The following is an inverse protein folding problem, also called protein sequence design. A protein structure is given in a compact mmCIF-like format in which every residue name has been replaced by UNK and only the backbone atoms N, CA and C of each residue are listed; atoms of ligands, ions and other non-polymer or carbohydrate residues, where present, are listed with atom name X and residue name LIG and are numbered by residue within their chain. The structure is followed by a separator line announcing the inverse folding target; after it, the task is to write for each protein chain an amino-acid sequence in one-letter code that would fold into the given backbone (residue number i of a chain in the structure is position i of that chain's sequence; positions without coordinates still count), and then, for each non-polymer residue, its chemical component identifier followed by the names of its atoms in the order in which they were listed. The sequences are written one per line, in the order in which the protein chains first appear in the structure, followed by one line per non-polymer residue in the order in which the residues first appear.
data_IF_633800481117
#
_entry.id   IF_633800481117
#
_cell.length_a   1.000
_cell.length_b   1.000
_cell.length_c   1.000
_cell.angle_alpha   90.00
_cell.angle_beta   90.00
_cell.angle_gamma   90.00
#
_symmetry.space_group_name_H-M   'P 1'
#
loop_
_entity.id
_entity.type
_entity.pdbx_description
1 polymer ?
#
# COMPACT_ATOMS: atom_id res chain seq x y z
N UNK A 1 -32.49 91.50 1.77
CA UNK A 1 -32.02 90.86 2.85
C UNK A 1 -33.12 89.86 3.60
N UNK A 2 -32.99 88.35 3.55
CA UNK A 2 -31.91 87.43 3.69
C UNK A 2 -32.78 86.20 2.71
N UNK A 3 -31.95 85.23 2.67
CA UNK A 3 -31.94 84.60 2.21
C UNK A 3 -31.35 83.30 3.03
N UNK A 4 -32.75 82.28 3.45
CA UNK A 4 -32.94 81.05 4.65
C UNK A 4 -31.49 80.02 4.28
N UNK A 5 -30.81 79.52 4.83
CA UNK A 5 -29.69 78.74 4.85
C UNK A 5 -29.90 77.35 4.88
N UNK A 6 -29.14 76.08 3.73
CA UNK A 6 -29.32 75.59 3.69
C UNK A 6 -28.42 74.33 4.58
N UNK A 7 -29.15 73.35 5.77
CA UNK A 7 -29.01 72.46 6.15
C UNK A 7 -28.56 71.56 5.94
N UNK A 8 -27.38 70.95 5.97
CA UNK A 8 -26.76 69.81 6.04
C UNK A 8 -26.97 68.72 7.06
N UNK A 9 -27.41 67.74 6.71
CA UNK A 9 -27.28 66.61 7.71
C UNK A 9 -26.68 65.67 7.28
N UNK A 10 -25.89 65.17 8.73
CA UNK A 10 -24.84 64.00 8.52
C UNK A 10 -25.01 62.45 8.01
N UNK A 11 -24.25 61.86 7.23
CA UNK A 11 -24.57 60.61 6.58
C UNK A 11 -23.59 59.51 7.70
N UNK A 12 -24.12 59.40 9.23
CA UNK A 12 -23.42 58.76 10.12
C UNK A 12 -24.20 57.48 10.07
N UNK A 13 -25.53 56.93 9.13
CA UNK A 13 -25.95 55.70 9.51
C UNK A 13 -25.47 54.61 8.25
N UNK A 14 -24.69 54.82 7.40
CA UNK A 14 -24.13 54.30 6.46
C UNK A 14 -23.43 53.63 6.60
N UNK A 15 -22.20 54.17 7.09
CA UNK A 15 -20.62 53.27 7.50
C UNK A 15 -20.62 52.46 8.78
N UNK A 16 -21.81 52.33 9.77
CA UNK A 16 -21.95 51.45 10.61
C UNK A 16 -22.41 50.52 9.82
N UNK A 17 -23.83 50.40 9.68
CA UNK A 17 -24.48 49.22 8.78
C UNK A 17 -23.40 48.67 7.68
N UNK A 18 -22.60 49.37 6.64
CA UNK A 18 -21.21 48.57 5.87
C UNK A 18 -20.65 47.77 6.59
N UNK A 19 -20.15 48.42 7.49
CA UNK A 19 -18.86 47.56 8.79
C UNK A 19 -19.32 46.23 9.32
N UNK A 20 -20.97 46.36 9.48
CA UNK A 20 -21.04 45.18 10.48
C UNK A 20 -21.47 44.25 8.84
N UNK A 21 -22.48 44.56 8.13
CA UNK A 21 -22.39 43.55 7.05
C UNK A 21 -20.88 43.11 6.62
N UNK A 22 -19.71 43.31 6.44
CA UNK A 22 -19.00 43.22 6.01
C UNK A 22 -17.80 42.08 7.73
N UNK A 23 -18.21 42.50 8.29
CA UNK A 23 -17.83 41.71 9.83
C UNK A 23 -18.24 40.11 9.83
N UNK A 24 -19.98 40.49 9.43
CA UNK A 24 -20.89 39.16 9.14
C UNK A 24 -19.99 38.09 8.21
N UNK A 25 -19.78 38.71 6.97
CA UNK A 25 -19.54 37.94 5.91
C UNK A 25 -18.24 36.63 6.11
N UNK A 26 -17.06 38.06 6.71
CA UNK A 26 -16.21 37.18 7.26
C UNK A 26 -15.92 36.32 8.01
N UNK A 27 -16.91 36.87 9.46
CA UNK A 27 -17.47 35.51 10.15
C UNK A 27 -17.65 34.14 9.38
N UNK A 28 -19.04 34.21 8.63
CA UNK A 28 -19.25 33.52 7.56
C UNK A 28 -18.76 32.59 6.68
N UNK A 29 -17.58 33.39 6.22
CA UNK A 29 -16.45 32.90 4.99
C UNK A 29 -15.39 31.85 5.94
N UNK A 30 -15.14 32.84 7.52
CA UNK A 30 -14.55 31.49 8.12
C UNK A 30 -14.81 30.58 8.48
N UNK A 31 -15.84 30.30 9.07
CA UNK A 31 -16.75 29.03 9.31
C UNK A 31 -16.71 28.33 8.01
N UNK A 32 -16.88 28.77 6.87
CA UNK A 32 -17.23 28.09 5.41
C UNK A 32 -15.57 27.03 5.46
N UNK A 33 -14.74 28.09 5.26
CA UNK A 33 -13.15 27.26 5.50
C UNK A 33 -13.34 26.66 6.48
N UNK A 34 -13.49 26.48 7.71
CA UNK A 34 -13.08 25.47 8.94
C UNK A 34 -13.79 24.26 8.60
N UNK A 35 -15.09 24.55 8.03
CA UNK A 35 -16.15 22.99 7.44
C UNK A 35 -15.62 22.65 6.61
N UNK A 36 -15.10 23.04 5.22
CA UNK A 36 -14.08 22.74 4.46
C UNK A 36 -12.93 21.58 4.66
N UNK A 37 -11.62 22.35 5.68
CA UNK A 37 -11.11 21.67 6.30
C UNK A 37 -11.46 20.70 6.86
N UNK A 38 -12.23 20.48 7.94
CA UNK A 38 -13.01 19.76 8.85
C UNK A 38 -13.08 18.38 7.60
N UNK A 39 -14.03 18.60 6.70
CA UNK A 39 -14.45 17.75 5.59
C UNK A 39 -13.79 17.12 4.69
N UNK A 40 -12.88 17.92 4.11
CA UNK A 40 -11.39 17.26 3.70
C UNK A 40 -10.51 16.33 5.32
N UNK A 41 -10.29 17.01 6.13
CA UNK A 41 -9.90 15.89 7.09
C UNK A 41 -10.58 14.52 7.30
N UNK A 42 -11.91 14.62 7.21
CA UNK A 42 -12.83 13.65 7.38
C UNK A 42 -12.83 12.90 6.31
N UNK A 43 -12.81 13.41 5.55
CA UNK A 43 -12.64 12.68 4.40
C UNK A 43 -11.30 11.65 3.93
N UNK A 44 -10.22 12.37 4.83
CA UNK A 44 -8.73 11.58 5.06
C UNK A 44 -8.90 10.76 6.36
N UNK A 45 -9.77 10.37 7.06
CA UNK A 45 -10.03 9.76 8.39
C UNK A 45 -10.87 8.98 8.37
N UNK A 46 -11.78 9.02 7.49
CA UNK A 46 -13.05 8.37 7.83
C UNK A 46 -13.43 6.98 6.62
N UNK A 47 -11.42 6.36 5.91
CA UNK A 47 -11.40 4.97 5.68
C UNK A 47 -10.71 3.76 6.58
N UNK A 48 -11.55 3.96 8.25
CA UNK A 48 -11.29 3.01 8.97
C UNK A 48 -13.02 2.85 9.60
N UNK A 49 -13.39 1.70 8.96
CA UNK A 49 -14.72 1.02 9.45
C UNK A 49 -13.99 -0.19 10.03
N UNK A 50 -13.13 0.46 11.32
CA UNK A 50 -12.55 -0.84 12.33
C UNK A 50 -13.54 -1.78 12.90
N UNK A 51 -13.22 -2.94 12.05
CA UNK A 51 -13.83 -4.01 12.43
C UNK A 51 -13.35 -4.83 13.54
N UNK A 52 -13.80 -4.80 14.62
CA UNK A 52 -13.92 -5.08 15.91
C UNK A 52 -12.42 -4.43 16.72
N UNK A 53 -11.91 -4.47 18.20
CA UNK A 53 -10.86 -3.14 18.63
C UNK A 53 -9.73 -4.20 18.93
N UNK A 54 -9.25 -4.24 17.41
CA UNK A 54 -7.57 -5.73 17.13
C UNK A 54 -6.66 -4.13 17.95
N UNK A 55 -5.82 -4.32 18.52
CA UNK A 55 -4.90 -3.52 19.47
C UNK A 55 -3.48 -3.57 18.34
N UNK A 56 -3.64 -2.17 18.34
CA UNK A 56 -2.52 -1.73 17.00
C UNK A 56 -1.32 -1.53 17.80
N UNK A 57 0.09 -1.36 16.90
CA UNK A 57 1.19 -1.13 17.26
C UNK A 57 1.84 -0.02 16.00
N UNK A 58 2.81 1.05 16.48
CA UNK A 58 2.98 2.07 15.74
C UNK A 58 4.26 1.25 15.21
N UNK A 59 4.67 1.04 14.01
CA UNK A 59 6.38 0.99 13.87
C UNK A 59 6.52 1.96 12.52
N UNK A 60 7.98 2.54 12.89
CA UNK A 60 8.55 3.46 11.70
C UNK A 60 9.76 2.51 10.76
N UNK A 61 8.99 2.25 9.85
CA UNK A 61 10.05 1.82 8.56
C UNK A 61 10.48 2.83 7.76
N UNK A 62 11.68 2.97 7.44
CA UNK A 62 12.32 3.98 6.72
C UNK A 62 11.61 5.54 6.63
N UNK A 63 11.49 5.59 7.59
CA UNK A 63 11.05 7.12 7.98
C UNK A 63 9.76 7.78 7.92
N UNK A 64 8.66 6.33 8.27
CA UNK A 64 7.34 6.32 8.04
C UNK A 64 6.38 5.62 8.98
N UNK A 65 5.85 6.29 9.88
CA UNK A 65 5.14 5.70 10.83
C UNK A 65 3.60 4.33 10.20
N UNK A 66 3.66 3.04 10.35
CA UNK A 66 2.95 2.10 10.15
C UNK A 66 1.87 1.63 11.50
N UNK A 67 1.28 1.75 11.49
CA UNK A 67 0.29 1.69 12.19
C UNK A 67 -0.44 -0.17 12.21
N UNK A 68 0.33 -0.96 12.88
CA UNK A 68 -0.26 -2.48 12.28
C UNK A 68 -0.54 -3.14 13.67
N UNK A 69 -2.01 -3.90 13.01
CA UNK A 69 -2.20 -4.94 14.32
C UNK A 69 -1.79 -5.83 14.85
N UNK A 70 -1.70 -6.39 15.58
CA UNK A 70 -0.33 -7.12 16.82
C UNK A 70 -1.21 -8.47 15.99
N UNK A 71 -2.31 -9.01 15.51
CA UNK A 71 -2.49 -10.50 15.01
C UNK A 71 -1.60 -10.63 13.62
N UNK A 72 -0.89 -9.34 12.67
CA UNK A 72 -0.10 -9.21 11.92
C UNK A 72 0.98 -9.58 11.87
N UNK A 73 1.64 -9.13 12.99
CA UNK A 73 3.11 -9.90 13.41
C UNK A 73 3.12 -11.07 13.33
N UNK A 74 4.07 -11.72 12.26
CA UNK A 74 4.94 -12.81 12.19
C UNK A 74 5.75 -13.43 13.72
N UNK A 75 6.14 -12.78 13.94
CA UNK A 75 6.99 -12.49 14.97
C UNK A 75 6.88 -12.19 16.39
N UNK A 76 6.71 -12.34 17.16
CA UNK A 76 6.29 -11.98 18.67
C UNK A 76 7.39 -10.67 19.29
N UNK A 77 8.70 -11.31 19.17
CA UNK A 77 9.90 -10.25 19.10
C UNK A 77 9.71 -8.86 18.34
N UNK A 78 8.60 -8.79 17.53
CA UNK A 78 8.66 -7.50 16.61
C UNK A 78 7.62 -6.59 17.11
N UNK A 79 6.81 -7.06 17.90
CA UNK A 79 5.43 -6.29 18.47
C UNK A 79 5.82 -5.68 19.51
N UNK A 80 6.69 -4.69 19.08
CA UNK A 80 7.34 -3.48 19.61
C UNK A 80 7.09 -2.64 19.39
N UNK A 81 7.22 -1.27 19.90
CA UNK A 81 6.64 0.74 19.28
C UNK A 81 8.18 0.59 18.49
N UNK A 82 8.38 1.51 17.56
CA UNK A 82 9.27 2.72 17.18
C UNK A 82 10.30 2.16 16.62
N UNK A 83 11.39 2.41 16.02
CA UNK A 83 11.99 2.43 14.24
C UNK A 83 12.61 0.79 14.36
N UNK A 84 11.74 0.29 12.82
CA UNK A 84 12.42 -1.35 12.41
C UNK A 84 13.26 -0.77 11.12
N UNK A 85 13.86 -1.80 10.97
CA UNK A 85 14.92 -2.43 9.82
C UNK A 85 13.76 -2.60 8.63
N UNK A 86 12.99 -3.89 9.45
CA UNK A 86 12.36 -4.71 8.43
C UNK A 86 11.16 -4.82 9.88
N UNK A 87 10.00 -5.32 9.32
CA UNK A 87 8.62 -5.62 9.66
C UNK A 87 8.45 -7.43 8.93
N UNK A 88 8.30 -8.07 9.41
CA UNK A 88 7.50 -9.14 9.19
C UNK A 88 5.95 -9.50 9.61
N UNK A 89 5.24 -9.78 8.74
CA UNK A 89 3.86 -9.58 8.64
C UNK A 89 3.30 -11.30 7.90
N UNK A 90 2.38 -11.66 8.89
CA UNK A 90 1.86 -12.94 7.92
C UNK A 90 0.45 -12.75 7.99
N UNK A 91 -0.37 -13.01 6.92
CA UNK A 91 -1.86 -13.06 6.03
C UNK A 91 -2.17 -14.34 5.87
N UNK A 92 -3.32 -14.79 6.38
CA UNK A 92 -4.19 -15.46 5.58
C UNK A 92 -5.31 -14.96 4.42
N UNK A 93 -4.78 -15.42 2.84
CA UNK A 93 -5.34 -14.57 2.07
C UNK A 93 -6.79 -15.87 1.15
N UNK A 94 -7.53 -15.36 1.14
CA UNK A 94 -8.76 -16.34 0.45
C UNK A 94 -9.09 -16.15 -0.99
N UNK A 95 -7.97 -16.96 -1.77
CA UNK A 95 -7.52 -16.63 -2.71
C UNK A 95 -9.09 -17.67 -3.24
N UNK A 96 -9.91 -17.06 -3.98
CA UNK A 96 -11.01 -17.92 -4.88
C UNK A 96 -11.95 -18.17 -3.93
N UNK A 97 -13.65 -18.67 -4.37
CA UNK A 97 -14.87 -18.70 -3.87
C UNK A 97 -14.69 -19.96 -3.07
N UNK A 98 -14.08 -21.53 -3.25
CA UNK A 98 -14.19 -22.08 -2.57
C UNK A 98 -12.88 -22.50 -1.89
N UNK A 99 -11.70 -21.54 -2.10
CA UNK A 99 -10.35 -21.51 -1.90
C UNK A 99 -9.70 -21.78 -0.10
N UNK A 100 -9.12 -22.29 0.12
CA UNK A 100 -8.36 -22.91 1.59
C UNK A 100 -7.77 -21.53 1.86
N UNK A 101 -7.89 -20.95 3.17
CA UNK A 101 -6.36 -19.67 3.18
C UNK A 101 -5.16 -19.69 2.53
N UNK A 102 -4.69 -19.18 2.23
CA UNK A 102 -3.46 -19.23 1.54
C UNK A 102 -2.60 -18.51 2.62
N UNK A 103 -1.56 -19.35 3.50
CA UNK A 103 -0.59 -18.13 3.84
C UNK A 103 0.32 -17.48 3.17
N UNK A 104 1.03 -16.50 2.96
CA UNK A 104 1.26 -15.27 2.85
C UNK A 104 2.59 -14.51 3.57
N UNK A 105 3.04 -14.79 3.66
CA UNK A 105 4.63 -13.91 4.41
C UNK A 105 4.65 -12.80 3.88
N UNK A 106 5.06 -11.31 4.47
CA UNK A 106 5.03 -10.10 3.90
C UNK A 106 6.07 -9.86 4.80
N UNK A 107 7.60 -9.07 3.85
CA UNK A 107 8.55 -8.66 4.32
C UNK A 107 8.26 -7.06 3.86
N UNK A 108 7.96 -6.32 5.29
CA UNK A 108 8.02 -5.18 4.62
C UNK A 108 9.74 -4.26 4.91
N UNK A 109 10.63 -3.06 3.98
CA UNK A 109 11.49 -3.10 3.79
C UNK A 109 11.56 -1.56 3.40
N UNK A 110 12.26 -0.84 3.63
CA UNK A 110 12.69 0.60 3.11
C UNK A 110 13.36 0.03 1.48
N UNK A 111 12.91 0.80 0.60
CA UNK A 111 12.83 0.58 -1.23
C UNK A 111 14.27 0.42 -1.54
N UNK A 112 15.41 0.86 -0.73
CA UNK A 112 17.04 1.04 -1.24
C UNK A 112 17.30 -0.38 -0.84
N UNK A 113 16.42 -1.26 -0.05
CA UNK A 113 17.34 -2.46 0.31
C UNK A 113 16.51 -3.50 -0.13
N UNK A 114 15.61 -3.42 -1.49
CA UNK A 114 15.11 -4.49 -2.16
C UNK A 114 14.91 -3.93 -3.58
N UNK A 115 14.75 -4.86 -4.92
CA UNK A 115 14.86 -4.19 -6.04
C UNK A 115 13.36 -5.24 -6.46
N UNK A 116 12.74 -4.87 -7.54
CA UNK A 116 11.12 -5.35 -7.42
C UNK A 116 11.82 -6.60 -8.51
N UNK A 117 10.79 -7.53 -8.28
CA UNK A 117 10.67 -8.97 -9.52
C UNK A 117 10.78 -8.43 -10.48
N UNK A 118 10.03 -8.10 -11.13
CA UNK A 118 9.77 -6.68 -12.36
C UNK A 118 10.96 -6.82 -12.93
N UNK A 119 11.68 -5.94 -12.45
CA UNK A 119 13.01 -5.48 -12.52
C UNK A 119 14.23 -6.33 -12.85
N UNK A 120 13.84 -7.56 -11.62
CA UNK A 120 14.83 -8.40 -12.06
C UNK A 120 14.53 -9.44 -13.24
N UNK A 121 13.71 -9.74 -13.36
CA UNK A 121 13.01 -9.89 -14.92
C UNK A 121 14.29 -9.95 -16.18
N UNK A 122 14.28 -8.59 -16.57
CA UNK A 122 15.18 -7.97 -17.78
C UNK A 122 16.54 -8.06 -17.22
N UNK A 123 16.97 -7.30 -15.84
CA UNK A 123 18.23 -7.44 -15.27
C UNK A 123 18.68 -8.61 -15.09
N UNK A 124 18.10 -9.58 -14.41
CA UNK A 124 18.98 -11.05 -14.08
C UNK A 124 18.46 -11.65 -15.21
N UNK A 125 17.02 -12.25 -14.75
CA UNK A 125 16.59 -13.90 -14.81
C UNK A 125 16.73 -13.88 -16.28
N UNK A 126 16.52 -13.31 -17.15
CA UNK A 126 16.84 -13.57 -18.85
C UNK A 126 18.05 -14.26 -18.84
N UNK A 127 18.63 -13.33 -18.13
CA UNK A 127 20.08 -14.13 -19.07
C UNK A 127 20.69 -15.72 -18.37
N UNK A 128 19.77 -16.13 -17.46
CA UNK A 128 19.48 -16.91 -17.03
C UNK A 128 18.60 -18.65 -17.42
N UNK A 129 17.95 -17.93 -18.12
CA UNK A 129 16.73 -19.01 -18.67
C UNK A 129 17.21 -20.01 -19.73
N UNK A 130 16.59 -21.08 -18.91
CA UNK A 130 16.90 -22.67 -19.80
C UNK A 130 16.00 -22.38 -21.07
N UNK A 131 16.29 -22.94 -22.29
CA UNK A 131 15.59 -22.65 -23.58
C UNK A 131 14.01 -23.60 -22.82
N UNK A 132 14.02 -24.34 -22.38
CA UNK A 132 12.94 -24.53 -21.51
C UNK A 132 11.57 -24.00 -20.79
N UNK A 133 10.25 -24.40 -21.47
CA UNK A 133 9.40 -23.65 -20.89
C UNK A 133 8.29 -24.71 -20.13
N UNK A 134 7.71 -24.22 -19.52
CA UNK A 134 6.89 -25.01 -18.33
C UNK A 134 5.53 -24.29 -18.38
N UNK A 135 4.67 -25.36 -18.82
CA UNK A 135 3.15 -25.00 -18.78
C UNK A 135 2.74 -24.26 -16.89
N UNK A 136 1.95 -23.39 -17.11
CA UNK A 136 1.78 -23.02 -15.52
C UNK A 136 0.25 -22.61 -15.96
N UNK A 137 -0.49 -21.25 -14.66
CA UNK A 137 -1.18 -21.15 -14.28
C UNK A 137 -1.49 -19.90 -15.59
N UNK A 138 -2.76 -20.08 -16.06
CA UNK A 138 -3.01 -19.33 -17.37
C UNK A 138 -2.83 -17.61 -17.11
N UNK A 139 -1.95 -18.16 -18.60
CA UNK A 139 -1.16 -16.39 -18.47
C UNK A 139 -0.17 -16.06 -18.26
N UNK A 140 0.63 -16.61 -17.33
CA UNK A 140 1.80 -16.94 -16.41
C UNK A 140 2.56 -18.29 -17.83
N UNK A 141 4.33 -17.53 -18.10
CA UNK A 141 5.36 -18.60 -18.58
C UNK A 141 5.87 -18.43 -17.43
N UNK A 142 6.49 -20.00 -17.44
CA UNK A 142 7.09 -20.45 -16.96
C UNK A 142 8.86 -20.41 -17.20
N UNK A 143 10.03 -20.55 -16.71
CA UNK A 143 11.05 -20.34 -17.26
C UNK A 143 12.20 -21.12 -16.27
N UNK A 144 12.24 -22.07 -16.32
CA UNK A 144 13.48 -23.04 -15.35
C UNK A 144 15.00 -21.85 -15.76
N UNK A 145 14.99 -21.58 -14.05
CA UNK A 145 16.89 -21.02 -13.99
C UNK A 145 18.08 -22.07 -14.46
N UNK A 146 18.77 -21.71 -14.89
CA UNK A 146 20.05 -22.26 -14.59
C UNK A 146 20.64 -22.91 -13.36
N UNK A 147 21.03 -23.94 -13.21
CA UNK A 147 21.35 -24.02 -11.82
C UNK A 147 22.95 -23.75 -11.18
N UNK A 148 23.20 -22.97 -12.06
CA UNK A 148 24.54 -22.28 -11.44
C UNK A 148 23.96 -20.79 -10.25
N UNK A 149 24.68 -20.65 -9.88
CA UNK A 149 24.35 -19.00 -8.78
C UNK A 149 23.77 -19.23 -8.14
N UNK A 150 23.40 -20.32 -7.46
CA UNK A 150 21.94 -20.90 -6.03
C UNK A 150 20.60 -20.85 -6.73
N UNK A 151 20.94 -20.70 -8.36
CA UNK A 151 19.79 -20.93 -8.64
C UNK A 151 18.78 -22.59 -9.10
N UNK A 152 19.44 -23.76 -8.15
CA UNK A 152 19.28 -25.02 -8.31
C UNK A 152 17.68 -25.15 -8.33
N UNK A 153 17.19 -25.78 -8.99
CA UNK A 153 15.61 -26.40 -9.19
C UNK A 153 14.69 -25.11 -9.26
N UNK A 154 15.29 -23.44 -9.20
CA UNK A 154 14.13 -22.39 -9.17
C UNK A 154 13.46 -22.13 -10.93
N UNK A 155 12.40 -21.80 -10.76
CA UNK A 155 11.52 -21.21 -11.99
C UNK A 155 11.13 -19.57 -11.97
N UNK A 156 11.18 -19.13 -12.66
CA UNK A 156 10.59 -18.18 -13.01
C UNK A 156 9.23 -17.99 -13.28
N UNK A 157 8.05 -17.51 -12.94
CA UNK A 157 7.40 -17.26 -13.63
C UNK A 157 6.51 -15.63 -13.68
N UNK A 158 6.49 -15.44 -15.02
CA UNK A 158 5.76 -14.19 -15.16
C UNK A 158 4.49 -14.00 -16.46
N UNK A 159 4.43 -12.70 -16.30
CA UNK A 159 3.10 -12.53 -17.26
C UNK A 159 3.82 -11.89 -18.58
N UNK A 160 3.99 -12.13 -19.57
CA UNK A 160 4.56 -11.80 -20.35
C UNK A 160 3.99 -10.94 -21.59
N UNK A 161 2.51 -10.11 -20.78
CA UNK A 161 1.89 -9.20 -21.63
C UNK A 161 2.01 -8.06 -20.92
N UNK A 162 2.43 -7.69 -19.50
CA UNK A 162 1.98 -6.44 -18.96
C UNK A 162 3.65 -6.02 -19.31
N UNK A 163 3.61 -4.64 -19.21
CA UNK A 163 4.44 -3.56 -19.35
C UNK A 163 5.39 -3.60 -17.81
N UNK A 164 4.16 -3.66 -16.95
CA UNK A 164 4.34 -4.08 -15.23
C UNK A 164 4.38 -5.55 -14.88
N UNK A 165 5.34 -6.60 -15.31
CA UNK A 165 4.59 -8.12 -15.01
C UNK A 165 4.71 -8.30 -13.69
N UNK A 166 3.84 -8.94 -13.45
CA UNK A 166 3.90 -9.99 -12.65
C UNK A 166 5.30 -10.94 -12.76
N UNK A 167 5.84 -10.92 -11.88
CA UNK A 167 7.19 -11.94 -11.65
C UNK A 167 7.38 -12.54 -10.25
N UNK A 168 7.14 -13.86 -10.10
CA UNK A 168 7.53 -14.14 -8.97
C UNK A 168 8.86 -15.98 -9.32
N UNK A 169 9.35 -15.64 -8.38
CA UNK A 169 10.82 -16.90 -8.41
C UNK A 169 10.30 -17.80 -7.46
N UNK A 170 10.18 -19.43 -8.18
CA UNK A 170 9.81 -20.78 -7.21
C UNK A 170 10.91 -21.22 -6.81
N UNK A 171 10.79 -21.74 -5.88
CA UNK A 171 11.87 -22.83 -5.76
C UNK A 171 10.98 -24.37 -5.09
N UNK A 172 12.09 -25.70 -5.99
CA UNK A 172 11.20 -26.57 -5.74
C UNK A 172 11.74 -27.06 -4.41
N UNK A 173 10.47 -27.48 -3.23
CA UNK A 173 10.19 -28.09 -2.03
C UNK A 173 11.37 -29.19 -1.49
N UNK A 174 12.27 -28.50 -0.36
CA UNK A 174 13.52 -29.43 -0.20
C UNK A 174 12.25 -31.24 0.24
N UNK A 175 11.56 -31.06 0.99
CA UNK A 175 10.67 -31.84 1.18
C UNK A 175 9.63 -32.37 0.32
N UNK A 176 9.83 -34.08 0.06
CA UNK A 176 8.75 -34.77 -1.15
C UNK A 176 6.92 -34.57 -0.81
N UNK A 177 7.09 -33.86 0.27
CA UNK A 177 5.31 -33.78 0.59
C UNK A 177 5.10 -32.28 0.64
N UNK A 178 6.06 -31.22 0.68
CA UNK A 178 5.71 -29.76 0.55
C UNK A 178 5.56 -29.03 -1.02
N UNK A 179 4.34 -28.05 -0.65
CA UNK A 179 4.84 -27.13 -2.09
C UNK A 179 5.39 -26.37 -2.57
N UNK A 180 5.58 -25.86 -3.84
CA UNK A 180 7.11 -25.18 -3.89
C UNK A 180 6.89 -23.80 -2.99
N UNK A 181 7.63 -23.42 -3.17
CA UNK A 181 7.80 -21.77 -2.55
C UNK A 181 7.74 -20.26 -3.43
N UNK A 182 7.15 -19.47 -2.95
CA UNK A 182 7.55 -18.40 -4.29
C UNK A 182 7.52 -16.98 -3.69
N UNK A 183 8.90 -16.39 -4.51
CA UNK A 183 9.39 -15.04 -3.83
C UNK A 183 8.81 -13.81 -4.72
N UNK A 184 7.71 -12.81 -4.69
CA UNK A 184 8.09 -11.85 -5.34
C UNK A 184 8.56 -10.37 -4.42
N UNK A 185 8.54 -9.42 -5.14
CA UNK A 185 9.43 -8.09 -4.45
C UNK A 185 8.27 -7.32 -5.37
N UNK A 186 8.11 -6.23 -4.58
CA UNK A 186 7.31 -5.27 -5.01
C UNK A 186 7.28 -4.06 -4.47
N UNK A 187 7.45 -2.22 -4.91
CA UNK A 187 7.40 -1.30 -4.67
C UNK A 187 6.05 -1.36 -3.76
N UNK A 188 5.71 -0.38 -2.45
CA UNK A 188 4.65 0.19 -2.24
C UNK A 188 4.79 1.55 -2.24
N UNK A 189 4.23 2.22 -1.44
CA UNK A 189 3.99 3.75 -1.07
C UNK A 189 5.65 4.06 -1.29
N UNK A 190 6.09 5.85 -1.21
CA UNK A 190 6.97 6.29 -1.04
C UNK A 190 8.00 5.82 0.00
N UNK A 191 9.08 4.95 -0.54
CA UNK A 191 10.24 4.17 0.40
C UNK A 191 9.72 3.33 0.57
N UNK A 192 9.17 2.70 0.64
CA UNK A 192 8.51 1.08 1.10
C UNK A 192 8.83 -0.06 0.30
N UNK A 193 9.51 -0.46 0.40
CA UNK A 193 9.30 -2.90 -0.47
C UNK A 193 8.77 -3.63 0.16
N UNK A 194 8.05 -4.65 -0.50
CA UNK A 194 7.74 -5.59 0.18
C UNK A 194 8.50 -7.13 -0.49
N UNK A 195 8.58 -7.45 0.34
CA UNK A 195 8.50 -9.23 0.00
C UNK A 195 7.95 -10.24 0.34
N UNK A 196 6.99 -10.74 -0.87
CA UNK A 196 5.69 -11.51 -0.74
C UNK A 196 6.65 -13.44 -0.54
N UNK A 197 6.49 -14.36 0.49
CA UNK A 197 6.82 -15.16 0.35
C UNK A 197 5.34 -16.08 0.48
N UNK A 198 5.24 -17.13 -0.62
CA UNK A 198 3.49 -17.64 -0.78
C UNK A 198 3.84 -19.40 -0.83
N UNK A 199 2.85 -19.81 -1.05
CA UNK A 199 2.94 -21.38 -1.92
C UNK A 199 3.18 -21.18 -3.41
N UNK A 200 3.69 -21.84 -3.93
CA UNK A 200 3.40 -22.11 -5.60
C UNK A 200 1.53 -22.32 -5.93
N UNK A 201 1.09 -23.08 -5.35
CA UNK A 201 -0.41 -23.40 -5.44
C UNK A 201 -1.06 -21.58 -5.35
N UNK A 202 -0.62 -20.89 -4.71
CA UNK A 202 -1.29 -19.57 -4.89
C UNK A 202 -0.76 -18.54 -6.18
N UNK A 203 0.22 -19.13 -6.83
CA UNK A 203 -0.20 -18.65 -8.64
C UNK A 203 -1.56 -18.92 -9.35
N UNK A 204 -1.76 -19.74 -9.12
CA UNK A 204 -3.30 -19.68 -10.00
C UNK A 204 -4.42 -18.17 -9.74
N UNK A 205 -4.03 -17.37 -8.52
CA UNK A 205 -4.48 -16.27 -8.40
C UNK A 205 -4.02 -15.15 -8.93
N UNK A 206 -2.64 -15.00 -9.22
CA UNK A 206 -1.43 -13.87 -9.64
C UNK A 206 -2.04 -12.83 -10.16
N UNK A 207 -3.05 -12.76 -10.55
CA UNK A 207 -4.06 -11.68 -11.07
C UNK A 207 -4.77 -10.91 -9.84
N UNK A 208 -5.23 -11.67 -9.19
CA UNK A 208 -5.96 -10.73 -7.67
C UNK A 208 -5.10 -10.44 -6.86
N UNK A 209 -3.40 -11.48 -6.62
CA UNK A 209 -2.86 -10.99 -5.54
C UNK A 209 -2.38 -10.11 -5.31
N UNK A 210 -1.81 -9.81 -6.16
CA UNK A 210 -1.37 -7.85 -5.54
C UNK A 210 -2.35 -6.82 -5.31
N UNK A 211 -3.65 -7.03 -5.68
CA UNK A 211 -4.86 -5.98 -5.36
C UNK A 211 -4.94 -6.85 -3.71
N UNK A 212 -5.05 -7.85 -3.57
CA UNK A 212 -5.27 -8.14 -2.06
C UNK A 212 -4.40 -7.90 -1.22
N UNK A 213 -3.22 -8.31 -1.61
CA UNK A 213 -2.00 -7.65 -0.72
C UNK A 213 -2.34 -6.24 -0.49
N UNK A 214 -2.17 -5.74 -1.75
CA UNK A 214 -2.08 -3.79 -1.77
C UNK A 214 -3.26 -3.67 -0.93
N UNK A 215 -4.29 -4.07 -0.99
CA UNK A 215 -5.49 -3.12 0.04
C UNK A 215 -5.46 -3.66 1.13
N UNK A 216 -5.06 -4.97 2.00
CA UNK A 216 -4.17 -5.21 3.06
C UNK A 216 -3.28 -3.93 3.67
N UNK A 217 -2.31 -4.24 2.91
CA UNK A 217 -1.02 -3.10 3.32
C UNK A 217 -1.69 -1.70 3.39
N UNK A 218 -2.60 -0.96 2.34
CA UNK A 218 -3.23 -0.14 2.38
C UNK A 218 -3.63 -0.01 4.06
N UNK A 219 -4.28 -0.60 4.75
CA UNK A 219 -4.94 -0.41 6.46
C UNK A 219 -3.95 0.15 7.23
N UNK A 220 -2.64 0.12 6.85
CA UNK A 220 -1.99 0.72 7.71
C UNK A 220 -0.44 1.20 7.34
N UNK A 221 -1.25 2.04 6.56
CA UNK A 221 -0.51 3.54 6.26
C UNK A 221 0.81 2.67 4.88
N UNK A 222 1.32 2.04 4.38
CA UNK A 222 2.23 1.30 3.98
C UNK A 222 1.78 1.82 2.25
N UNK A 223 1.21 2.07 1.82
CA UNK A 223 0.52 2.93 0.07
C UNK A 223 1.05 4.06 0.32
#
# INVERSE_FOLDING_TARGET
MAGPAQVQRPAHGAIGFNLTAIAVLLALGGIGVAYLIDAAGRGARTQVHRLDTETTLTRTLGGRDLEIPLSWFRYEEQRIEGFAKQIDLRFELPFGVDAHDQPVDVTLLPRSRARPSAALLDGVYLHQFLPEQLDGPPGLVGKPLRPDGGYAGEVVWYDPLSAEPFVAKCSKPIASAATGQCLRTVYLGPGIAAVYAFPESALQHWREFDAELTARLGQIGAL
#
